data_IF_227261561321
#
_entry.id   IF_227261561321
#
_cell.length_a   1.000
_cell.length_b   1.000
_cell.length_c   1.000
_cell.angle_alpha   90.00
_cell.angle_beta   90.00
_cell.angle_gamma   90.00
#
_symmetry.space_group_name_H-M   'P 1'
#
loop_
_entity.id
_entity.type
_entity.pdbx_description
1 polymer ?
#
# COMPACT_ATOMS: atom_id res chain seq x y z
N UNK A 1 10.80 -1.51 17.64
CA UNK A 1 11.45 -0.73 16.82
C UNK A 1 10.63 0.92 16.74
N UNK A 2 11.64 1.96 16.64
CA UNK A 2 10.71 2.90 16.62
C UNK A 2 10.00 3.68 15.51
N UNK A 3 8.51 3.74 15.99
CA UNK A 3 7.33 4.17 14.97
C UNK A 3 8.40 5.16 13.73
N UNK A 4 8.87 5.92 13.85
CA UNK A 4 9.71 6.48 13.02
C UNK A 4 10.43 5.39 11.86
N UNK A 5 11.22 4.63 12.93
CA UNK A 5 11.96 3.49 11.44
C UNK A 5 10.88 2.69 10.86
N UNK A 6 9.65 2.04 11.57
CA UNK A 6 8.30 1.49 11.50
C UNK A 6 8.08 1.81 9.66
N UNK A 7 8.18 3.29 9.64
CA UNK A 7 7.24 4.06 8.81
C UNK A 7 8.53 3.73 7.53
N UNK A 8 9.85 4.13 7.99
CA UNK A 8 10.86 4.18 6.58
C UNK A 8 10.97 2.88 5.91
N UNK A 9 10.71 1.70 6.99
CA UNK A 9 10.80 0.82 6.23
C UNK A 9 9.66 -0.24 5.51
N UNK A 10 8.88 -0.37 6.13
CA UNK A 10 7.82 -0.44 5.53
C UNK A 10 6.41 0.30 4.51
N UNK A 11 7.06 1.76 4.32
CA UNK A 11 6.72 2.29 3.73
C UNK A 11 6.98 3.66 2.80
N UNK A 12 8.07 4.30 3.44
CA UNK A 12 8.48 4.97 2.71
C UNK A 12 9.89 4.67 1.48
N UNK A 13 10.39 3.74 1.90
CA UNK A 13 11.09 2.64 0.83
C UNK A 13 10.59 1.98 0.08
N UNK A 14 9.16 1.67 -0.15
CA UNK A 14 8.53 1.21 -0.83
C UNK A 14 8.45 1.40 -2.11
N UNK A 15 8.53 2.96 -2.22
CA UNK A 15 8.38 3.79 -3.82
C UNK A 15 9.42 3.41 -4.33
N UNK A 16 11.07 3.72 -3.85
CA UNK A 16 12.33 3.27 -4.46
C UNK A 16 11.70 1.73 -5.12
N UNK A 17 11.65 0.79 -4.14
CA UNK A 17 11.28 -0.21 -4.96
C UNK A 17 10.70 -0.99 -6.10
N UNK A 18 9.21 -0.17 -5.89
CA UNK A 18 8.61 -0.22 -6.95
C UNK A 18 8.59 0.80 -7.99
N UNK A 19 9.88 2.23 -7.63
CA UNK A 19 10.41 2.72 -8.96
C UNK A 19 11.32 1.84 -9.89
N UNK A 20 11.90 1.46 -9.33
CA UNK A 20 12.97 0.64 -10.02
C UNK A 20 12.42 -0.64 -10.73
N UNK A 21 10.93 -1.43 -10.31
CA UNK A 21 10.56 -2.35 -10.83
C UNK A 21 9.63 -1.57 -12.16
N UNK A 22 9.13 -0.31 -11.87
CA UNK A 22 8.54 0.37 -13.16
C UNK A 22 9.46 0.26 -13.83
N UNK A 23 11.10 1.17 -13.77
CA UNK A 23 11.96 1.63 -14.78
C UNK A 23 12.24 0.08 -15.57
N UNK A 24 12.82 -1.27 -15.01
CA UNK A 24 13.31 -2.40 -15.00
C UNK A 24 12.75 -3.41 -15.32
N UNK A 25 11.67 -3.84 -14.27
CA UNK A 25 11.57 -5.29 -13.95
C UNK A 25 12.06 -5.59 -12.53
N UNK A 26 11.47 -6.66 -12.36
CA UNK A 26 11.66 -7.68 -10.61
C UNK A 26 13.17 -7.46 -10.96
N UNK A 27 13.73 -8.42 -12.16
CA UNK A 27 15.02 -9.07 -11.97
C UNK A 27 16.35 -7.54 -11.80
N UNK A 28 15.57 -6.39 -12.70
CA UNK A 28 16.60 -5.28 -12.75
C UNK A 28 16.48 -4.38 -11.08
N UNK A 29 15.33 -4.67 -10.07
CA UNK A 29 15.34 -4.63 -9.31
C UNK A 29 15.98 -5.40 -8.09
N UNK A 30 15.98 -6.68 -8.36
CA UNK A 30 16.95 -7.57 -7.49
C UNK A 30 18.34 -7.60 -7.91
N UNK A 31 18.69 -7.10 -9.31
CA UNK A 31 19.80 -6.85 -9.27
C UNK A 31 20.70 -5.47 -8.48
N UNK A 32 19.77 -4.73 -8.49
CA UNK A 32 19.98 -3.24 -7.63
C UNK A 32 19.77 -3.51 -6.30
N UNK A 33 19.13 -4.51 -5.87
CA UNK A 33 19.71 -4.23 -3.72
C UNK A 33 20.31 -5.21 -3.47
N UNK A 34 21.06 -5.55 -2.35
CA UNK A 34 21.99 -5.66 -2.07
C UNK A 34 21.84 -7.47 -1.81
N UNK A 35 22.64 -8.69 -2.07
CA UNK A 35 22.02 -9.82 -2.06
C UNK A 35 21.79 -10.69 -0.85
N UNK A 36 21.79 -9.48 0.18
CA UNK A 36 21.14 -9.53 1.73
C UNK A 36 19.33 -9.23 1.55
N UNK A 37 19.00 -8.53 0.84
CA UNK A 37 17.85 -8.30 0.48
C UNK A 37 17.36 -8.81 0.00
N UNK A 38 17.60 -9.48 -1.30
CA UNK A 38 17.41 -10.20 -2.82
C UNK A 38 17.49 -11.80 -2.05
N UNK A 39 17.87 -12.38 -0.84
CA UNK A 39 17.97 -13.30 -0.52
C UNK A 39 16.82 -13.77 0.65
N UNK A 40 16.73 -12.47 1.18
CA UNK A 40 15.31 -12.50 2.20
C UNK A 40 14.28 -12.20 1.39
N UNK A 41 13.75 -11.64 0.01
CA UNK A 41 13.16 -11.50 -0.61
C UNK A 41 12.72 -13.17 -0.83
N UNK A 42 13.43 -14.03 -1.60
CA UNK A 42 12.67 -15.60 -1.76
C UNK A 42 12.82 -16.35 -0.25
N UNK A 43 13.29 -16.14 0.83
CA UNK A 43 12.36 -16.77 1.71
C UNK A 43 11.74 -16.01 2.67
N UNK A 44 11.68 -15.21 2.33
CA UNK A 44 10.50 -14.92 3.32
C UNK A 44 8.97 -14.24 2.52
N UNK A 45 9.49 -14.03 1.26
CA UNK A 45 8.19 -13.24 0.18
C UNK A 45 7.36 -14.46 -0.07
N UNK A 46 7.26 -15.64 -0.34
CA UNK A 46 6.29 -16.55 -0.16
C UNK A 46 5.91 -17.17 0.55
N UNK A 47 6.42 -16.83 1.98
CA UNK A 47 5.68 -17.28 3.19
C UNK A 47 4.47 -16.41 3.44
N UNK A 48 4.75 -14.86 3.13
CA UNK A 48 3.91 -13.79 3.67
C UNK A 48 2.53 -13.97 2.12
N UNK A 49 3.00 -14.12 0.95
CA UNK A 49 2.09 -14.24 0.27
C UNK A 49 2.03 -15.63 -0.53
N UNK A 50 1.37 -16.59 0.73
CA UNK A 50 1.41 -17.55 0.46
C UNK A 50 0.01 -18.36 -0.50
N UNK A 51 -0.57 -19.48 -0.08
CA UNK A 51 -1.49 -20.23 -1.16
C UNK A 51 -2.66 -19.55 -0.52
N UNK A 52 -2.91 -19.06 0.77
CA UNK A 52 -4.00 -18.61 1.22
C UNK A 52 -4.49 -17.23 0.84
N UNK A 53 -3.38 -16.40 1.00
CA UNK A 53 -2.93 -15.25 -0.08
C UNK A 53 -3.61 -15.02 -1.45
N UNK A 54 -3.37 -16.15 -2.22
CA UNK A 54 -3.44 -16.40 -3.57
C UNK A 54 -4.82 -17.01 -4.07
N UNK A 55 -5.71 -17.71 -3.19
CA UNK A 55 -7.00 -17.82 -2.85
C UNK A 55 -7.74 -17.02 -2.81
N UNK A 56 -7.29 -16.26 -2.00
CA UNK A 56 -8.34 -14.97 -1.52
C UNK A 56 -8.42 -14.03 -2.65
N UNK A 57 -6.99 -14.00 -3.59
CA UNK A 57 -6.83 -13.32 -4.91
C UNK A 57 -7.72 -13.97 -5.33
N UNK A 58 -7.80 -15.43 -5.95
CA UNK A 58 -8.85 -16.31 -6.99
C UNK A 58 -10.27 -15.72 -6.30
N UNK A 59 -10.70 -15.55 -5.36
CA UNK A 59 -12.25 -14.94 -4.47
C UNK A 59 -12.27 -14.01 -4.83
N UNK A 60 -11.80 -12.96 -4.56
CA UNK A 60 -11.67 -11.59 -5.20
C UNK A 60 -12.15 -11.38 -6.65
N UNK A 61 -11.48 -11.76 -7.35
CA UNK A 61 -11.60 -12.03 -9.25
C UNK A 61 -13.46 -13.02 -9.42
N UNK A 62 -13.43 -13.63 -8.51
CA UNK A 62 -14.91 -14.51 -9.40
C UNK A 62 -15.79 -13.62 -8.39
N UNK A 63 -15.74 -12.94 -7.42
CA UNK A 63 -16.89 -11.68 -6.71
C UNK A 63 -17.16 -10.51 -7.29
N UNK A 64 -15.75 -10.26 -8.31
CA UNK A 64 -16.08 -9.01 -9.28
C UNK A 64 -16.71 -9.72 -10.56
N UNK A 65 -16.19 -10.79 -11.26
CA UNK A 65 -16.71 -11.51 -12.12
C UNK A 65 -18.25 -11.81 -12.04
N UNK A 66 -18.81 -12.36 -10.89
CA UNK A 66 -20.68 -12.62 -11.07
C UNK A 66 -20.93 -11.54 -10.04
N UNK A 67 -20.62 -10.60 -9.92
CA UNK A 67 -20.95 -8.88 -10.12
C UNK A 67 -21.44 -8.40 -8.42
N UNK A 68 -20.97 -10.01 -7.40
CA UNK A 68 -21.49 -9.60 -6.38
C UNK A 68 -20.86 -8.43 -5.48
N UNK A 69 -19.37 -8.23 -5.86
CA UNK A 69 -18.71 -6.67 -5.21
C UNK A 69 -19.47 -5.53 -5.77
N UNK A 70 -19.56 -5.11 -7.03
CA UNK A 70 -20.77 -4.18 -7.57
C UNK A 70 -22.22 -4.24 -6.60
N UNK A 71 -22.58 -5.72 -6.41
CA UNK A 71 -24.08 -5.66 -5.50
C UNK A 71 -23.64 -4.55 -4.32
N UNK A 72 -22.42 -5.22 -3.58
CA UNK A 72 -21.93 -4.39 -2.36
C UNK A 72 -21.57 -3.06 -2.05
N UNK A 73 -21.15 -2.96 -3.08
CA UNK A 73 -20.47 -1.40 -3.38
C UNK A 73 -21.84 -0.42 -3.51
N UNK A 74 -22.76 -0.87 -4.46
CA UNK A 74 -23.87 -0.11 -4.75
C UNK A 74 -24.87 0.04 -3.54
N UNK A 75 -25.06 -1.44 -2.38
CA UNK A 75 -26.06 -1.43 -1.65
C UNK A 75 -24.96 -0.24 -0.45
N UNK A 76 -23.82 -0.64 -0.21
CA UNK A 76 -23.37 0.44 0.27
C UNK A 76 -23.70 2.11 0.20
N UNK A 77 -23.57 2.43 -0.75
CA UNK A 77 -23.66 3.63 -1.13
C UNK A 77 -25.00 3.95 -1.60
N UNK A 78 -26.02 3.37 -1.32
CA UNK A 78 -27.50 3.10 -0.78
C UNK A 78 -28.32 3.75 -0.03
N UNK A 79 -27.04 2.89 1.35
CA UNK A 79 -27.17 3.56 2.56
C UNK A 79 -25.88 4.21 3.02
N UNK A 80 -25.83 5.47 2.12
CA UNK A 80 -24.71 6.64 2.43
C UNK A 80 -23.47 6.32 3.07
N UNK A 81 -22.76 5.37 2.85
CA UNK A 81 -21.23 4.83 2.33
C UNK A 81 -21.25 4.60 3.88
N UNK A 82 -21.63 3.76 5.18
CA UNK A 82 -21.29 4.39 6.53
C UNK A 82 -20.21 3.05 6.95
N UNK A 83 -19.75 1.90 5.88
CA UNK A 83 -19.02 1.05 6.38
C UNK A 83 -17.29 1.74 5.75
N UNK A 84 -17.74 2.66 4.79
CA UNK A 84 -16.39 3.61 4.27
C UNK A 84 -15.87 4.19 4.82
N UNK A 85 -17.06 4.93 5.32
CA UNK A 85 -16.81 6.37 6.59
C UNK A 85 -16.28 5.80 7.88
N UNK A 86 -17.06 4.68 8.47
CA UNK A 86 -16.17 3.86 9.59
C UNK A 86 -14.44 3.50 9.14
N UNK A 87 -14.35 3.20 7.89
CA UNK A 87 -12.90 2.58 7.69
C UNK A 87 -12.12 3.42 7.34
N UNK A 88 -12.69 5.10 6.64
CA UNK A 88 -11.50 6.66 6.06
C UNK A 88 -11.28 6.58 7.54
N UNK A 89 -12.13 6.75 8.64
CA UNK A 89 -11.42 7.38 10.18
C UNK A 89 -10.98 6.65 10.75
N UNK A 90 -10.91 5.16 11.10
CA UNK A 90 -10.32 4.04 11.32
C UNK A 90 -8.89 4.63 10.40
N UNK A 91 -8.52 4.59 9.33
CA UNK A 91 -7.51 5.07 8.32
C UNK A 91 -6.42 6.02 8.76
N UNK A 92 -7.32 7.35 8.95
CA UNK A 92 -6.71 8.62 9.35
C UNK A 92 -6.43 8.60 10.93
N UNK A 93 -6.62 7.29 11.52
CA UNK A 93 -6.42 7.91 12.94
C UNK A 93 -5.24 6.76 12.75
N UNK A 94 -4.60 5.87 11.87
CA UNK A 94 -3.48 4.92 12.56
C UNK A 94 -2.38 5.64 12.20
N UNK A 95 -1.63 5.12 13.63
CA UNK A 95 -0.40 5.19 13.72
C UNK A 95 0.53 5.91 12.64
N UNK A 96 0.64 5.08 11.96
CA UNK A 96 1.33 5.31 10.01
C UNK A 96 0.74 6.42 9.72
N UNK A 97 -0.34 7.21 9.80
CA UNK A 97 -0.38 8.50 9.62
C UNK A 97 -0.23 9.81 9.96
N UNK A 98 -0.23 9.48 11.85
CA UNK A 98 0.59 10.52 12.31
C UNK A 98 1.98 10.45 12.54
N UNK A 99 2.64 9.65 12.30
CA UNK A 99 3.87 9.47 11.97
C UNK A 99 4.88 10.03 11.05
N UNK A 100 4.00 9.45 9.91
CA UNK A 100 3.82 9.56 8.67
C UNK A 100 4.15 11.13 8.16
N UNK A 101 2.88 11.85 8.73
CA UNK A 101 2.70 13.50 8.34
C UNK A 101 3.65 14.46 9.00
N UNK A 102 4.51 13.85 9.89
CA UNK A 102 5.77 14.55 10.58
C UNK A 102 6.83 14.38 9.79
N UNK A 103 7.11 12.91 9.58
CA UNK A 103 8.46 12.92 8.84
C UNK A 103 7.99 13.44 7.71
N UNK A 104 7.42 13.62 6.43
CA UNK A 104 6.71 14.08 5.16
C UNK A 104 7.20 15.79 5.57
N UNK A 105 6.75 16.01 6.65
CA UNK A 105 6.64 17.47 6.52
C UNK A 105 8.24 17.91 6.77
N UNK A 106 9.34 17.29 7.17
CA UNK A 106 10.56 17.08 7.23
C UNK A 106 11.59 16.94 6.15
N UNK A 107 10.82 16.72 4.74
CA UNK A 107 11.14 16.05 3.02
C UNK A 107 10.70 17.21 2.54
N UNK A 108 11.42 17.98 2.46
CA UNK A 108 11.09 19.70 1.39
C UNK A 108 11.10 19.06 -0.18
N UNK A 109 11.75 18.19 -0.39
CA UNK A 109 11.29 17.84 -2.01
C UNK A 109 10.20 16.66 -2.12
N UNK A 110 9.39 16.23 -0.99
CA UNK A 110 8.28 15.58 -0.91
C UNK A 110 6.89 17.16 -1.27
N UNK A 111 6.91 18.09 -0.40
CA UNK A 111 6.47 19.17 -0.70
C UNK A 111 6.61 19.99 -2.06
N UNK A 112 7.78 19.73 -2.83
CA UNK A 112 7.85 20.29 -4.02
C UNK A 112 7.14 19.99 -5.05
N UNK A 113 7.18 18.54 -4.93
CA UNK A 113 6.47 17.74 -5.79
C UNK A 113 5.13 17.31 -5.53
N UNK A 114 4.20 17.47 -4.76
CA UNK A 114 2.76 17.18 -4.42
C UNK A 114 2.42 17.38 -5.54
N UNK A 115 1.03 16.15 -6.09
CA UNK A 115 0.42 15.99 -6.97
C UNK A 115 -0.88 16.15 -6.25
N UNK A 116 -1.26 15.87 -5.26
CA UNK A 116 -2.70 16.25 -5.11
C UNK A 116 -3.02 17.53 -4.04
N UNK A 117 -3.66 18.84 -4.88
CA UNK A 117 -3.85 19.29 -3.82
C UNK A 117 -5.49 19.65 -3.61
N UNK A 118 -5.27 19.57 -1.68
CA UNK A 118 -6.77 19.68 -1.40
C UNK A 118 -7.47 21.20 -1.47
N UNK A 119 -7.21 22.05 -1.92
CA UNK A 119 -7.93 23.04 -2.15
C UNK A 119 -8.38 23.08 -3.30
N UNK A 120 -8.44 22.40 -3.91
CA UNK A 120 -9.16 22.56 -5.39
C UNK A 120 -9.86 21.04 -6.17
N UNK A 121 -9.97 19.95 -4.44
CA UNK A 121 -10.79 19.24 -4.28
C UNK A 121 -12.26 19.38 -3.78
#
# INVERSE_FOLDING_TARGET
YAPEMAYFECLHELKLIVDMINEGGIANMNYSISNNAEYGEYVTGPEVINAESRAAMRNALKRIQNGEYAKMFIAEGAHNYPSMTAARRNNAAHPIEQVGERLRAMMPWIAANKIVDKTKN
#
